data_IF_046139579056
#
_entry.id   IF_046139579056
#
_cell.length_a   1.000
_cell.length_b   1.000
_cell.length_c   1.000
_cell.angle_alpha   90.00
_cell.angle_beta   90.00
_cell.angle_gamma   90.00
#
_symmetry.space_group_name_H-M   'P 1'
#
loop_
_entity.id
_entity.type
_entity.pdbx_description
1 polymer ?
#
# COMPACT_ATOMS: atom_id res chain seq x y z
N UNK A 1 16.08 -9.09 0.19
CA UNK A 1 16.50 -8.93 -1.01
C UNK A 1 15.47 -8.48 -2.28
N UNK A 2 15.11 -8.11 -2.95
CA UNK A 2 14.64 -8.16 -4.02
C UNK A 2 13.40 -7.72 -3.54
N UNK A 3 12.95 -6.55 -4.07
CA UNK A 3 11.37 -5.73 -4.43
C UNK A 3 10.38 -6.74 -5.75
N UNK A 4 9.61 -6.11 -6.49
CA UNK A 4 8.60 -6.37 -7.31
C UNK A 4 9.72 -7.59 -8.52
N UNK A 5 8.79 -8.42 -9.04
CA UNK A 5 9.47 -9.03 -10.11
C UNK A 5 9.73 -8.25 -11.80
N UNK A 6 8.68 -7.59 -11.72
CA UNK A 6 7.93 -6.50 -13.07
C UNK A 6 8.13 -5.23 -12.66
N UNK A 7 9.39 -4.65 -11.71
CA UNK A 7 9.59 -3.09 -11.37
C UNK A 7 8.84 -1.99 -12.30
N UNK A 8 9.23 -2.33 -13.79
CA UNK A 8 9.04 -1.23 -15.00
C UNK A 8 7.80 -1.06 -14.87
N UNK A 9 7.03 -1.98 -14.77
CA UNK A 9 5.06 -2.42 -15.72
C UNK A 9 4.72 -2.01 -14.41
N UNK A 10 5.25 -2.16 -12.89
CA UNK A 10 4.20 -1.48 -11.74
C UNK A 10 4.70 0.48 -11.95
N UNK A 11 6.32 0.36 -11.97
CA UNK A 11 6.70 1.94 -11.93
C UNK A 11 5.36 2.88 -13.30
N UNK A 12 5.55 2.16 -14.55
CA UNK A 12 5.01 2.75 -15.56
C UNK A 12 3.21 2.68 -14.93
N UNK A 13 2.52 2.02 -14.20
CA UNK A 13 1.50 2.39 -14.19
C UNK A 13 1.47 3.10 -12.81
N UNK A 14 2.14 3.26 -12.05
CA UNK A 14 2.23 4.15 -10.95
C UNK A 14 2.38 5.59 -11.53
N UNK A 15 3.12 6.02 -11.99
CA UNK A 15 3.34 7.20 -13.23
C UNK A 15 1.94 7.64 -13.86
N UNK A 16 1.51 6.56 -14.43
CA UNK A 16 0.40 6.87 -15.32
C UNK A 16 -1.22 7.85 -14.44
N UNK A 17 -1.16 7.12 -13.20
CA UNK A 17 -1.89 7.23 -12.44
C UNK A 17 -1.47 8.44 -11.76
N UNK A 18 -0.23 9.00 -11.25
CA UNK A 18 0.28 10.67 -10.91
C UNK A 18 -0.46 11.86 -11.91
N UNK A 19 0.38 11.16 -12.89
CA UNK A 19 0.12 12.05 -14.01
C UNK A 19 -1.52 12.84 -14.53
N UNK A 20 -2.25 11.55 -14.46
CA UNK A 20 -4.33 11.26 -14.10
C UNK A 20 -4.64 12.11 -13.29
N UNK A 21 -3.82 11.89 -11.87
CA UNK A 21 -4.20 13.36 -10.75
C UNK A 21 -3.57 14.59 -11.26
N UNK A 22 -2.52 14.62 -11.50
CA UNK A 22 -2.25 16.13 -12.05
C UNK A 22 -2.95 16.77 -12.88
N UNK A 23 -3.13 16.15 -13.81
CA UNK A 23 -4.24 16.61 -14.97
C UNK A 23 -5.91 16.72 -14.54
N UNK A 24 -6.49 15.69 -13.76
CA UNK A 24 -7.63 16.16 -13.11
C UNK A 24 -7.92 16.79 -12.15
N UNK A 25 -6.68 17.26 -11.33
CA UNK A 25 -6.56 18.57 -10.55
C UNK A 25 -6.93 19.67 -10.91
N UNK A 26 -5.81 19.94 -11.66
CA UNK A 26 -6.51 20.95 -13.20
C UNK A 26 -7.58 21.20 -13.28
N UNK A 27 -7.77 20.36 -13.93
CA UNK A 27 -9.52 20.15 -14.28
C UNK A 27 -10.51 20.89 -13.44
N UNK A 28 -10.27 20.35 -12.22
CA UNK A 28 -10.87 20.20 -11.16
C UNK A 28 -10.96 22.19 -10.64
N UNK A 29 -9.39 22.98 -11.17
CA UNK A 29 -8.92 24.40 -10.48
C UNK A 29 -10.21 25.10 -11.85
N UNK A 30 -9.67 24.80 -13.00
CA UNK A 30 -10.62 25.47 -14.21
C UNK A 30 -11.99 25.32 -14.05
N UNK A 31 -12.71 24.29 -13.68
CA UNK A 31 -14.11 24.17 -12.83
C UNK A 31 -14.54 25.31 -11.65
N UNK A 32 -13.44 25.25 -11.08
CA UNK A 32 -13.93 26.61 -9.44
C UNK A 32 -13.44 27.70 -10.53
N UNK A 33 -12.84 28.20 -11.57
CA UNK A 33 -12.44 29.03 -12.00
C UNK A 33 -14.09 30.08 -12.67
N UNK A 34 -14.37 28.58 -13.49
CA UNK A 34 -15.50 28.64 -13.95
C UNK A 34 -16.93 29.33 -12.76
N UNK A 35 -16.73 28.88 -12.21
CA UNK A 35 -17.39 28.79 -10.58
C UNK A 35 -17.12 30.58 -9.68
N UNK A 36 -16.83 31.32 -10.59
CA UNK A 36 -15.88 32.52 -9.42
C UNK A 36 -14.97 32.08 -8.22
N UNK A 37 -14.05 30.77 -8.17
CA UNK A 37 -13.67 30.41 -6.92
C UNK A 37 -12.04 30.04 -7.71
N UNK A 38 -11.45 31.10 -8.09
CA UNK A 38 -9.96 30.83 -8.98
C UNK A 38 -9.11 30.56 -7.54
N UNK A 39 -8.57 29.44 -7.68
CA UNK A 39 -7.54 28.64 -6.72
C UNK A 39 -6.53 28.40 -7.69
N UNK A 40 -5.35 29.11 -7.61
CA UNK A 40 -3.80 29.52 -8.09
C UNK A 40 -3.08 27.76 -7.85
N UNK A 41 -2.17 26.99 -9.34
CA UNK A 41 -1.96 26.10 -9.19
C UNK A 41 -1.10 25.70 -8.09
N UNK A 42 -0.12 26.78 -8.19
CA UNK A 42 0.92 27.04 -7.25
C UNK A 42 0.30 26.96 -6.15
N UNK A 43 -0.65 27.27 -5.11
CA UNK A 43 -0.85 26.97 -3.77
C UNK A 43 -1.45 25.95 -3.52
N UNK A 44 -2.39 25.21 -4.68
CA UNK A 44 -2.67 23.77 -4.29
C UNK A 44 -1.26 22.74 -4.61
N UNK A 45 -0.37 23.07 -5.15
CA UNK A 45 1.24 22.24 -5.29
C UNK A 45 1.91 22.24 -4.15
N UNK A 46 1.88 24.12 -3.33
CA UNK A 46 2.58 23.71 -2.02
C UNK A 46 1.98 23.07 -1.44
N UNK A 47 0.45 22.91 -0.85
CA UNK A 47 0.03 22.12 -0.02
C UNK A 47 -0.02 20.84 -0.41
N UNK A 48 -0.03 20.26 -0.91
CA UNK A 48 0.13 19.17 -1.83
C UNK A 48 1.58 18.44 -1.59
N UNK A 49 2.63 18.95 -1.13
CA UNK A 49 4.37 19.35 -1.54
C UNK A 49 5.01 18.67 -2.71
N UNK A 50 6.46 18.64 -2.57
CA UNK A 50 7.29 18.36 -3.67
C UNK A 50 7.26 16.77 -4.22
N UNK A 51 6.84 16.74 -5.37
CA UNK A 51 6.60 15.44 -5.97
C UNK A 51 5.51 14.87 -6.04
N UNK A 52 4.39 15.18 -5.37
CA UNK A 52 3.23 14.87 -4.49
C UNK A 52 1.85 15.40 -5.45
N UNK A 53 1.76 14.29 -6.55
CA UNK A 53 0.55 14.58 -7.51
C UNK A 53 -0.78 15.10 -6.42
N UNK A 54 -1.52 16.44 -6.80
CA UNK A 54 -2.47 17.14 -5.95
C UNK A 54 -3.89 16.33 -6.26
N UNK A 55 -4.86 16.31 -5.45
CA UNK A 55 -6.00 15.39 -5.35
C UNK A 55 -6.98 16.33 -4.38
N UNK A 56 -8.20 16.07 -4.46
CA UNK A 56 -9.85 16.29 -3.64
C UNK A 56 -9.47 17.01 -2.67
N UNK A 57 -8.43 16.53 -2.00
CA UNK A 57 -8.31 16.84 -0.40
C UNK A 57 -7.12 18.24 -0.47
N UNK A 58 -6.41 18.01 -1.39
CA UNK A 58 -5.33 19.52 -1.43
C UNK A 58 -6.29 20.63 -1.89
N UNK A 59 -7.12 20.64 -2.87
CA UNK A 59 -8.07 21.17 -3.30
C UNK A 59 -9.09 22.07 -2.48
N UNK A 60 -9.13 20.74 -1.69
CA UNK A 60 -10.22 20.99 -0.34
C UNK A 60 -9.75 22.44 0.88
N UNK A 61 -7.96 21.73 1.26
CA UNK A 61 -7.24 22.69 2.48
C UNK A 61 -7.55 24.14 1.26
N UNK A 62 -7.16 24.58 -0.01
CA UNK A 62 -7.08 25.72 -0.65
C UNK A 62 -7.69 26.37 -0.43
N UNK A 63 -8.90 25.68 -0.17
CA UNK A 63 -10.67 26.32 -0.42
C UNK A 63 -10.84 26.87 1.14
N UNK A 64 -10.35 26.02 1.87
CA UNK A 64 -10.24 27.02 2.85
C UNK A 64 -9.05 27.91 3.67
N UNK A 65 -8.05 27.40 3.13
CA UNK A 65 -6.88 28.59 3.23
C UNK A 65 -7.49 30.32 2.47
N UNK A 66 -7.98 29.57 1.36
CA UNK A 66 -8.33 30.93 0.78
C UNK A 66 -9.62 31.43 1.25
N UNK A 67 -10.88 31.19 2.14
CA UNK A 67 -12.03 31.97 2.92
C UNK A 67 -13.18 31.38 1.97
N UNK A 68 -13.06 30.39 0.80
CA UNK A 68 -13.87 30.34 0.19
C UNK A 68 -14.91 29.08 1.27
N UNK A 69 -14.43 28.36 1.66
CA UNK A 69 -15.63 27.46 2.50
C UNK A 69 -14.61 27.81 3.81
N UNK A 70 -15.49 27.21 5.08
CA UNK A 70 -15.09 27.08 6.74
C UNK A 70 -14.27 25.86 6.74
N UNK A 71 -14.80 25.21 5.98
CA UNK A 71 -14.27 23.23 6.64
C UNK A 71 -13.90 22.66 5.36
N UNK A 72 -13.20 21.25 5.60
CA UNK A 72 -13.03 20.33 4.54
C UNK A 72 -14.32 20.19 4.47
N UNK A 73 -15.22 19.69 5.22
CA UNK A 73 -16.77 19.14 4.94
C UNK A 73 -17.64 19.97 4.12
N UNK A 74 -17.35 20.87 4.65
CA UNK A 74 -18.02 22.06 2.98
C UNK A 74 -17.37 22.06 2.35
N UNK A 75 -16.49 21.99 1.73
CA UNK A 75 -15.50 21.71 0.49
C UNK A 75 -16.17 20.36 -0.10
N UNK A 76 -16.07 19.37 0.12
CA UNK A 76 -16.70 18.48 -0.42
C UNK A 76 -18.23 18.60 -0.66
N UNK A 77 -18.75 18.98 0.50
CA UNK A 77 -19.98 18.68 0.24
C UNK A 77 -20.33 20.29 -0.79
N UNK A 78 -20.05 21.31 -1.24
CA UNK A 78 -20.36 22.52 -2.22
C UNK A 78 -19.38 22.16 -3.35
N UNK A 79 -18.21 21.78 -3.27
CA UNK A 79 -17.56 21.90 -5.07
C UNK A 79 -17.03 20.47 -5.49
N UNK A 80 -16.75 19.29 -4.09
CA UNK A 80 -15.90 18.49 -4.76
C UNK A 80 -15.83 17.21 -4.29
N UNK A 81 -17.14 16.81 -4.01
CA UNK A 81 -18.14 15.80 -3.61
C UNK A 81 -18.31 15.11 -5.42
N UNK A 82 -18.44 13.86 -5.46
CA UNK A 82 -18.71 12.63 -6.44
C UNK A 82 -19.39 13.30 -7.48
N UNK A 83 -20.58 14.19 -7.14
CA UNK A 83 -21.61 14.81 -7.57
C UNK A 83 -21.29 16.25 -7.59
N UNK A 84 -20.31 17.15 -7.33
CA UNK A 84 -20.37 18.12 -6.82
C UNK A 84 -19.66 18.90 -8.14
N UNK A 85 -19.98 20.47 -8.58
CA UNK A 85 -19.68 21.09 -9.62
C UNK A 85 -18.30 21.18 -10.28
N UNK A 86 -17.23 21.18 -9.08
CA UNK A 86 -16.12 21.04 -9.68
C UNK A 86 -15.51 19.61 -9.47
N UNK A 87 -16.18 18.82 -9.59
CA UNK A 87 -15.45 17.10 -9.37
C UNK A 87 -15.11 17.11 -11.33
N UNK A 88 -14.25 16.26 -10.92
CA UNK A 88 -13.81 16.05 -12.26
C UNK A 88 -13.34 14.16 -12.13
N UNK A 89 -14.02 13.56 -12.97
CA UNK A 89 -13.99 12.00 -13.02
C UNK A 89 -11.96 11.77 -13.51
N UNK A 90 -11.63 11.06 -12.84
CA UNK A 90 -10.28 10.91 -13.13
C UNK A 90 -10.48 9.22 -14.18
N UNK A 91 -8.87 9.45 -14.91
CA UNK A 91 -8.52 8.19 -15.89
C UNK A 91 -8.27 7.32 -15.02
N UNK A 92 -8.60 6.81 -13.36
CA UNK A 92 -7.73 6.12 -12.55
C UNK A 92 -8.50 3.94 -13.55
N UNK A 93 -6.97 3.06 -13.51
CA UNK A 93 -7.31 2.21 -13.84
C UNK A 93 -8.42 1.40 -13.59
N UNK A 94 -8.86 0.18 -13.62
CA UNK A 94 -9.87 -0.70 -13.64
C UNK A 94 -9.02 -1.91 -12.53
N UNK A 95 -9.82 -1.78 -11.28
CA UNK A 95 -10.16 -2.25 -10.30
C UNK A 95 -9.12 -3.10 -10.28
N UNK A 96 -9.49 -4.84 -10.74
CA UNK A 96 -9.19 -5.77 -11.16
C UNK A 96 -7.72 -5.92 -12.04
N UNK A 97 -7.27 -4.74 -12.72
CA UNK A 97 -6.41 -4.67 -13.20
C UNK A 97 -5.46 -4.68 -12.27
N UNK A 98 -5.27 -3.57 -11.54
CA UNK A 98 -4.59 -3.30 -10.51
C UNK A 98 -4.31 -4.35 -9.80
N UNK A 99 -5.00 -5.03 -9.35
CA UNK A 99 -5.05 -6.81 -8.71
C UNK A 99 -4.00 -7.63 -9.25
N UNK A 100 -4.35 -7.66 -10.46
CA UNK A 100 -3.92 -8.63 -11.65
C UNK A 100 -2.19 -7.94 -11.53
N UNK A 101 -1.57 -6.85 -11.54
CA UNK A 101 -0.64 -5.98 -11.64
C UNK A 101 0.43 -6.52 -10.33
N UNK A 102 -0.43 -6.23 -9.03
CA UNK A 102 0.21 -6.21 -8.09
C UNK A 102 0.48 -8.04 -7.86
N UNK A 103 -0.32 -9.15 -8.25
CA UNK A 103 0.08 -10.67 -8.30
C UNK A 103 0.92 -10.51 -8.92
N UNK A 104 1.30 -10.44 -10.34
CA UNK A 104 1.84 -10.32 -11.15
C UNK A 104 3.39 -10.16 -11.08
N UNK A 105 3.38 -8.90 -10.30
CA UNK A 105 4.76 -8.14 -9.72
C UNK A 105 4.65 -8.84 -8.17
N UNK A 106 4.59 -9.85 -8.08
CA UNK A 106 4.85 -10.54 -6.87
C UNK A 106 4.59 -9.60 -5.51
N UNK A 107 3.33 -8.93 -5.42
CA UNK A 107 2.79 -8.05 -4.29
C UNK A 107 1.52 -9.19 -3.52
N UNK A 108 1.25 -8.43 -2.52
CA UNK A 108 0.18 -8.92 -1.67
C UNK A 108 -0.82 -7.93 -1.98
N UNK A 109 -2.30 -7.77 -2.36
CA UNK A 109 -2.71 -6.78 -2.52
C UNK A 109 -4.34 -6.97 -1.44
N UNK A 110 -4.39 -5.78 -0.90
CA UNK A 110 -5.24 -5.49 0.11
C UNK A 110 -6.15 -4.44 -0.57
N UNK A 111 -7.66 -5.06 -0.18
CA UNK A 111 -9.00 -3.77 -0.57
C UNK A 111 -8.98 -3.05 0.99
N UNK A 112 -8.35 -1.69 0.50
CA UNK A 112 -8.53 -0.40 1.74
C UNK A 112 -9.89 -0.36 1.43
N UNK A 113 -10.61 -0.08 3.04
CA UNK A 113 -11.33 0.78 3.92
C UNK A 113 -13.16 0.55 2.60
N UNK A 114 -13.31 -0.79 2.71
CA UNK A 114 -14.60 -1.55 1.74
C UNK A 114 -15.85 -0.52 1.83
N UNK A 115 -15.74 -0.23 3.53
CA UNK A 115 -17.27 0.22 4.09
C UNK A 115 -17.27 2.16 3.26
N UNK A 116 -15.98 2.50 2.28
CA UNK A 116 -16.85 3.65 1.60
C UNK A 116 -17.16 3.37 0.54
N UNK A 117 -17.59 1.89 -0.10
CA UNK A 117 -18.12 1.17 -1.35
C UNK A 117 -19.36 1.45 -1.27
N UNK A 118 -20.41 1.66 -2.34
CA UNK A 118 -21.86 1.64 -2.04
C UNK A 118 -22.38 -0.39 -2.96
N UNK A 119 -21.70 -0.67 -3.38
CA UNK A 119 -21.88 -1.96 -3.45
C UNK A 119 -20.55 -2.71 -2.95
N UNK A 120 -20.40 -3.25 -1.93
CA UNK A 120 -18.76 -4.34 -1.36
C UNK A 120 -19.34 -5.65 -2.03
N UNK A 121 -19.62 -6.14 -1.91
CA UNK A 121 -20.02 -7.48 -1.71
C UNK A 121 -20.13 -7.75 -3.34
N UNK A 122 -20.09 -7.36 -4.80
CA UNK A 122 -20.37 -7.53 -5.75
C UNK A 122 -18.66 -7.00 -6.31
N UNK A 123 -18.11 -5.91 -5.52
CA UNK A 123 -16.85 -5.39 -6.24
C UNK A 123 -15.37 -6.10 -5.51
N UNK A 124 -16.17 -6.75 -3.76
CA UNK A 124 -14.82 -7.70 -3.32
C UNK A 124 -14.93 -9.63 -3.76
N UNK A 125 -16.12 -9.35 -4.28
CA UNK A 125 -16.28 -10.83 -5.34
C UNK A 125 -15.48 -10.62 -7.03
N UNK A 126 -15.50 -9.59 -7.82
CA UNK A 126 -14.38 -9.23 -8.76
C UNK A 126 -13.38 -9.35 -8.27
N UNK A 127 -12.80 -8.93 -7.16
CA UNK A 127 -11.65 -8.65 -6.98
C UNK A 127 -11.04 -9.79 -6.08
N UNK A 128 -11.80 -10.50 -5.77
CA UNK A 128 -11.20 -11.90 -4.95
C UNK A 128 -11.09 -12.94 -6.97
N UNK A 129 -12.00 -12.49 -7.65
CA UNK A 129 -11.75 -13.31 -8.93
C UNK A 129 -10.50 -12.81 -9.74
N UNK A 130 -10.46 -11.32 -9.72
CA UNK A 130 -8.73 -11.04 -10.39
C UNK A 130 -7.38 -11.32 -9.07
N UNK A 131 -7.88 -12.00 -7.76
CA UNK A 131 -7.10 -12.54 -6.85
C UNK A 131 -6.30 -11.58 -6.07
N UNK A 132 -7.53 -10.80 -5.28
CA UNK A 132 -7.49 -10.22 -4.28
C UNK A 132 -7.16 -10.99 -3.10
N UNK A 133 -6.40 -10.86 -2.00
CA UNK A 133 -5.33 -11.67 -1.76
C UNK A 133 -6.36 -10.83 0.44
N UNK A 134 -6.29 -9.78 0.91
CA UNK A 134 -7.00 -9.74 2.12
C UNK A 134 -7.96 -8.14 2.19
N UNK A 135 -8.38 -7.62 2.77
CA UNK A 135 -9.39 -6.72 2.94
C UNK A 135 -9.13 -6.04 4.26
N UNK A 136 -9.41 -4.63 4.14
CA UNK A 136 -9.63 -3.93 5.65
C UNK A 136 -11.07 -4.16 6.55
N UNK A 137 -11.07 -5.04 7.58
CA UNK A 137 -12.32 -5.22 8.39
C UNK A 137 -12.48 -4.42 9.55
N UNK A 138 -11.39 -4.56 10.34
CA UNK A 138 -10.71 -3.33 11.29
C UNK A 138 -10.46 -1.87 11.23
N UNK A 139 -11.13 -1.16 12.12
CA UNK A 139 -10.77 0.41 12.01
C UNK A 139 -10.16 0.98 13.16
N UNK A 140 -10.25 1.90 13.83
CA UNK A 140 -9.45 2.51 15.39
C UNK A 140 -10.64 2.46 16.25
N UNK A 141 -11.81 2.65 15.79
CA UNK A 141 -13.08 2.33 16.57
C UNK A 141 -13.47 0.73 16.60
N UNK A 142 -12.79 -0.12 15.93
CA UNK A 142 -13.03 -1.82 16.43
C UNK A 142 -13.48 -2.22 14.31
N UNK A 143 -14.13 -3.40 15.00
CA UNK A 143 -14.27 -4.01 13.62
C UNK A 143 -15.71 -3.50 13.09
N UNK A 144 -15.86 -2.98 11.75
CA UNK A 144 -16.52 -2.84 10.60
C UNK A 144 -17.79 -4.09 10.82
N UNK A 145 -18.80 -3.85 11.22
CA UNK A 145 -20.18 -4.78 11.03
C UNK A 145 -20.38 -4.97 9.11
N UNK A 146 -21.02 -7.13 9.27
CA UNK A 146 -20.31 -7.19 7.75
C UNK A 146 -19.21 -7.62 7.08
N UNK A 147 -18.15 -6.77 7.70
CA UNK A 147 -16.74 -7.11 6.34
C UNK A 147 -16.10 -7.88 7.14
N UNK A 148 -16.46 -8.75 8.38
CA UNK A 148 -15.48 -9.70 8.51
C UNK A 148 -16.38 -11.05 8.09
N UNK A 149 -17.45 -11.15 8.18
CA UNK A 149 -18.42 -12.65 7.11
C UNK A 149 -18.21 -12.17 5.62
N UNK A 150 -17.96 -11.06 4.96
CA UNK A 150 -17.49 -11.06 3.70
C UNK A 150 -15.97 -11.25 3.44
N UNK A 151 -15.29 -10.78 4.37
CA UNK A 151 -13.67 -11.58 4.00
C UNK A 151 -13.31 -12.69 4.36
N UNK A 152 -14.80 -13.73 5.59
CA UNK A 152 -14.87 -15.06 5.02
C UNK A 152 -15.36 -15.67 3.88
N UNK A 153 -16.73 -15.34 3.70
CA UNK A 153 -17.07 -15.60 2.50
C UNK A 153 -16.33 -15.88 1.59
N UNK A 154 -15.67 -14.40 0.97
CA UNK A 154 -14.22 -14.79 -0.37
C UNK A 154 -13.18 -15.29 0.36
N UNK A 155 -12.75 -16.26 1.64
CA UNK A 155 -10.92 -16.19 1.81
C UNK A 155 -10.07 -15.23 1.56
N UNK A 156 -10.48 -14.06 2.44
CA UNK A 156 -10.00 -13.10 2.24
C UNK A 156 -9.44 -12.76 3.59
N UNK A 157 -7.75 -12.32 3.58
CA UNK A 157 -7.60 -12.26 5.18
C UNK A 157 -8.04 -10.85 5.91
N UNK A 158 -8.57 -10.85 6.93
CA UNK A 158 -8.92 -9.82 7.60
C UNK A 158 -7.38 -9.05 8.58
N UNK A 159 -7.79 -7.66 7.77
CA UNK A 159 -6.55 -6.68 7.86
C UNK A 159 -7.14 -5.56 8.59
N UNK A 160 -6.37 -4.35 8.89
CA UNK A 160 -6.98 -2.95 9.40
C UNK A 160 -5.94 -1.83 9.45
N UNK A 161 -6.53 -1.44 9.21
CA UNK A 161 -5.24 0.34 9.32
C UNK A 161 -5.69 1.69 9.80
N UNK A 162 -4.76 2.49 10.33
CA UNK A 162 -5.57 3.72 10.84
C UNK A 162 -6.53 4.83 10.09
N UNK A 163 -5.49 4.49 8.59
CA UNK A 163 -5.60 5.94 7.26
C UNK A 163 -5.52 7.28 7.90
N UNK A 164 -4.36 6.88 8.52
CA UNK A 164 -3.80 8.24 9.43
C UNK A 164 -3.57 9.04 7.84
N UNK A 165 -3.65 10.78 8.28
CA UNK A 165 -3.24 11.46 6.78
C UNK A 165 -2.85 13.02 7.37
N UNK A 166 -2.16 13.20 8.71
CA UNK A 166 -2.30 14.42 9.49
C UNK A 166 -2.78 15.16 9.09
N UNK A 167 -3.99 15.21 9.62
CA UNK A 167 -4.83 16.48 9.58
C UNK A 167 -5.11 17.54 10.20
N UNK A 168 -4.18 16.52 11.65
CA UNK A 168 -4.29 17.90 12.70
C UNK A 168 -5.79 17.91 13.52
N UNK A 169 -6.44 17.09 14.48
CA UNK A 169 -7.21 17.47 15.03
C UNK A 169 -7.66 16.17 15.79
N UNK A 170 -9.01 15.76 16.94
CA UNK A 170 -9.27 15.33 17.60
C UNK A 170 -10.14 13.93 16.78
N UNK A 171 -10.59 13.94 15.39
CA UNK A 171 -11.36 13.20 14.68
C UNK A 171 -10.47 12.38 13.69
N UNK A 172 -9.12 12.80 13.79
CA UNK A 172 -8.33 11.56 13.10
C UNK A 172 -7.62 10.45 13.96
N UNK A 173 -7.54 9.69 13.54
CA UNK A 173 -6.97 8.31 14.15
C UNK A 173 -5.54 7.91 14.10
N UNK A 174 -4.59 7.96 14.95
CA UNK A 174 -3.15 7.99 14.99
C UNK A 174 -2.63 6.79 14.27
N UNK A 175 -1.31 6.84 13.50
CA UNK A 175 -0.57 5.21 13.80
C UNK A 175 -0.45 4.49 14.42
N UNK A 176 -1.15 3.40 13.80
CA UNK A 176 -0.79 2.00 15.09
C UNK A 176 -1.99 1.78 15.97
N UNK A 177 -3.00 3.03 15.57
CA UNK A 177 -4.00 2.65 16.42
C UNK A 177 -5.27 1.45 16.29
N UNK A 178 -4.89 0.67 15.28
CA UNK A 178 -5.98 0.12 14.58
C UNK A 178 -5.29 -2.04 15.33
N UNK A 179 -5.59 -2.43 16.36
CA UNK A 179 -4.71 -3.65 17.05
C UNK A 179 -5.68 -5.04 15.95
N UNK A 180 -4.32 -5.64 15.33
CA UNK A 180 -4.82 -7.09 15.02
C UNK A 180 -4.35 -8.34 15.85
N UNK A 181 -4.38 -9.17 15.59
CA UNK A 181 -4.29 -9.94 16.44
C UNK A 181 -2.81 -10.59 15.98
N UNK A 182 -1.72 -11.32 16.82
CA UNK A 182 -0.63 -11.67 15.91
C UNK A 182 -1.32 -13.18 15.03
N UNK A 183 -1.93 -13.88 15.38
CA UNK A 183 -2.29 -14.62 14.14
C UNK A 183 -2.71 -14.37 13.11
N UNK A 184 -3.36 -12.82 12.79
CA UNK A 184 -3.32 -12.40 11.68
C UNK A 184 -1.93 -12.14 11.18
N UNK A 185 -0.84 -11.77 11.61
CA UNK A 185 0.48 -11.47 11.28
C UNK A 185 1.56 -12.87 10.77
N UNK A 186 0.84 -13.52 11.51
CA UNK A 186 0.97 -14.86 11.13
C UNK A 186 0.90 -15.16 9.63
N UNK A 187 -0.33 -15.40 9.97
CA UNK A 187 -1.53 -16.13 8.62
C UNK A 187 -0.52 -14.61 7.23
N UNK A 188 -0.23 -13.40 7.70
CA UNK A 188 -0.23 -12.42 6.67
C UNK A 188 1.11 -13.24 6.20
N UNK A 189 2.29 -13.44 6.89
CA UNK A 189 3.38 -13.66 7.01
C UNK A 189 3.55 -15.00 5.60
N UNK A 190 2.92 -16.16 6.08
CA UNK A 190 2.91 -17.28 5.50
C UNK A 190 2.40 -17.05 3.75
N UNK A 191 1.53 -16.34 3.63
CA UNK A 191 0.84 -15.95 2.17
C UNK A 191 1.77 -15.14 1.85
N UNK A 192 2.35 -14.09 2.41
CA UNK A 192 3.71 -13.16 1.85
C UNK A 192 4.67 -13.57 1.35
N UNK A 193 4.73 -14.56 2.40
CA UNK A 193 6.80 -15.51 2.23
C UNK A 193 5.88 -16.53 1.21
N UNK A 194 5.03 -16.99 0.12
CA UNK A 194 4.98 -17.78 -0.77
C UNK A 194 5.09 -16.41 -1.89
N UNK A 195 4.70 -15.79 -2.07
CA UNK A 195 4.28 -14.69 -2.88
C UNK A 195 5.69 -13.87 -3.23
N UNK A 196 6.66 -13.36 -2.06
CA UNK A 196 7.84 -13.18 -2.36
C UNK A 196 8.61 -13.95 -2.99
N UNK A 197 8.80 -15.37 -2.12
CA UNK A 197 9.85 -16.23 -2.77
C UNK A 197 9.26 -16.93 -4.64
N UNK A 198 8.45 -16.74 -4.52
CA UNK A 198 7.88 -16.58 -6.23
C UNK A 198 8.88 -15.09 -7.32
N UNK A 199 8.58 -14.17 -6.36
CA UNK A 199 9.00 -12.79 -7.09
C UNK A 199 9.96 -12.68 -7.67
N UNK A 200 11.04 -13.61 -6.19
CA UNK A 200 12.65 -13.13 -6.01
C UNK A 200 13.21 -14.51 -6.75
N UNK A 201 12.18 -15.86 -7.38
CA UNK A 201 12.70 -16.55 -8.35
C UNK A 201 12.60 -15.83 -9.63
N UNK A 202 11.81 -15.23 -9.59
CA UNK A 202 11.96 -14.59 -11.63
C UNK A 202 13.00 -13.82 -11.71
N UNK A 203 13.05 -12.98 -10.32
CA UNK A 203 14.41 -11.80 -10.23
C UNK A 203 15.73 -12.64 -10.46
N UNK A 204 16.28 -13.82 -9.77
CA UNK A 204 17.45 -14.45 -10.24
C UNK A 204 16.88 -15.14 -11.15
N UNK A 205 16.53 -15.47 -12.03
CA UNK A 205 16.30 -16.68 -13.01
C UNK A 205 16.65 -15.19 -14.14
N UNK A 206 15.61 -14.30 -13.73
CA UNK A 206 16.28 -13.01 -15.24
C UNK A 206 17.68 -12.65 -15.44
N UNK A 207 18.30 -12.38 -14.44
CA UNK A 207 19.57 -12.47 -14.25
C UNK A 207 20.29 -13.37 -14.72
N UNK A 208 19.96 -14.48 -14.18
CA UNK A 208 21.06 -15.80 -14.09
C UNK A 208 20.82 -15.43 -16.52
N UNK A 209 19.42 -15.58 -17.10
CA UNK A 209 19.45 -15.40 -18.18
C UNK A 209 20.24 -14.59 -19.06
N UNK A 210 19.85 -13.27 -18.11
CA UNK A 210 20.73 -11.76 -18.87
C UNK A 210 21.83 -10.85 -17.55
N UNK A 211 23.12 -11.71 -17.62
CA UNK A 211 23.94 -11.00 -16.20
C UNK A 211 24.10 -9.53 -16.73
N UNK A 212 23.25 -8.56 -16.89
CA UNK A 212 23.45 -7.08 -17.06
C UNK A 212 23.66 -6.13 -16.20
N UNK A 213 24.32 -5.06 -16.02
CA UNK A 213 24.45 -3.73 -14.80
C UNK A 213 22.55 -3.43 -14.44
N UNK A 214 21.55 -3.28 -15.97
CA UNK A 214 20.03 -3.05 -15.41
C UNK A 214 19.62 -4.17 -14.25
N UNK A 215 19.79 -5.10 -14.97
CA UNK A 215 19.26 -6.29 -13.79
C UNK A 215 19.84 -6.40 -12.63
N UNK A 216 21.23 -6.67 -12.59
CA UNK A 216 21.92 -5.84 -11.27
C UNK A 216 21.19 -5.44 -10.72
N UNK A 217 20.95 -4.17 -11.43
CA UNK A 217 20.33 -2.68 -10.94
C UNK A 217 19.11 -2.85 -10.15
N UNK A 218 18.11 -3.98 -10.99
CA UNK A 218 16.98 -4.19 -10.54
C UNK A 218 16.98 -5.08 -8.96
N UNK A 219 17.89 -6.06 -9.04
CA UNK A 219 17.76 -6.51 -8.24
C UNK A 219 18.31 -5.85 -6.70
N UNK A 220 19.08 -5.35 -7.05
CA UNK A 220 19.71 -4.11 -5.74
C UNK A 220 18.57 -3.09 -5.38
N UNK A 221 18.03 -2.47 -6.17
CA UNK A 221 16.91 -1.20 -6.08
C UNK A 221 16.56 -1.50 -4.88
N UNK A 222 15.98 -2.34 -4.18
CA UNK A 222 15.23 -2.72 -2.86
C UNK A 222 15.89 -3.74 -1.91
N UNK A 223 17.07 -3.83 -2.30
CA UNK A 223 17.94 -4.56 -0.97
C UNK A 223 18.95 -3.72 -0.86
N UNK A 224 19.57 -4.18 0.64
CA UNK A 224 21.03 -4.16 1.09
C UNK A 224 21.73 -5.09 0.93
N UNK A 225 22.41 -5.37 0.02
CA UNK A 225 23.54 -6.26 -0.21
C UNK A 225 24.42 -6.05 1.64
N UNK A 226 24.43 -6.59 2.18
CA UNK A 226 25.34 -6.82 3.71
C UNK A 226 26.04 -7.79 3.62
N UNK A 227 26.59 -8.63 2.55
CA UNK A 227 27.71 -9.34 2.44
C UNK A 227 28.48 -9.35 1.00
N UNK A 228 29.24 -8.79 0.49
CA UNK A 228 29.73 -8.65 -0.73
C UNK A 228 31.60 -8.65 -0.66
N UNK A 229 31.67 -9.06 0.67
CA UNK A 229 33.29 -8.82 0.87
C UNK A 229 34.10 -10.06 0.47
N UNK A 230 34.18 -10.42 -0.85
CA UNK A 230 34.94 -11.65 -1.64
C UNK A 230 34.94 -12.18 -2.97
N UNK A 231 34.34 -11.30 -4.15
CA UNK A 231 34.38 -12.18 -5.24
C UNK A 231 35.52 -11.44 -6.22
N UNK A 232 35.66 -11.65 -7.30
CA UNK A 232 36.61 -11.26 -8.52
C UNK A 232 35.77 -11.23 -9.51
N UNK A 233 35.91 -10.04 -10.28
CA UNK A 233 34.60 -9.31 -11.51
C UNK A 233 33.58 -10.80 -12.05
N UNK A 234 32.54 -10.12 -11.10
CA UNK A 234 31.07 -11.43 -11.97
C UNK A 234 31.28 -11.84 -13.19
N UNK A 235 31.73 -12.80 -13.56
CA UNK A 235 31.71 -13.59 -14.39
C UNK A 235 30.73 -14.87 -14.79
N UNK A 236 30.11 -15.27 -13.84
CA UNK A 236 29.20 -16.14 -13.39
C UNK A 236 27.86 -15.58 -12.77
N UNK A 237 26.96 -15.53 -12.82
CA UNK A 237 25.34 -15.23 -12.99
C UNK A 237 25.02 -15.99 -11.89
N UNK A 238 24.97 -17.58 -11.87
CA UNK A 238 24.80 -18.81 -11.28
C UNK A 238 25.52 -18.49 -9.84
N UNK A 239 26.36 -18.04 -9.67
CA UNK A 239 27.19 -18.65 -8.28
C UNK A 239 26.12 -17.33 -7.37
N UNK A 240 25.29 -16.13 -7.85
CA UNK A 240 24.73 -14.86 -6.94
C UNK A 240 23.57 -15.49 -7.14
N UNK A 241 23.36 -16.32 -8.00
CA UNK A 241 21.44 -16.90 -7.85
C UNK A 241 21.73 -18.50 -6.70
N UNK A 242 22.38 -19.38 -6.77
CA UNK A 242 23.03 -20.22 -5.57
C UNK A 242 23.36 -19.91 -4.38
N UNK A 243 23.89 -18.67 -4.61
CA UNK A 243 24.38 -18.18 -2.96
C UNK A 243 23.09 -17.65 -2.11
N UNK A 244 21.76 -16.91 -2.89
CA UNK A 244 20.81 -15.96 -3.01
C UNK A 244 19.65 -16.98 -2.09
N UNK A 245 19.35 -18.31 -3.24
CA UNK A 245 18.59 -19.76 -2.67
C UNK A 245 19.23 -20.44 -1.61
N UNK A 246 20.51 -20.48 -1.75
CA UNK A 246 20.80 -21.05 -0.29
C UNK A 246 20.68 -20.75 1.39
N UNK A 247 20.60 -19.41 0.98
CA UNK A 247 20.43 -18.71 2.24
C UNK A 247 19.19 -18.40 2.97
N UNK A 248 18.17 -18.40 1.54
CA UNK A 248 16.64 -18.66 1.76
C UNK A 248 16.38 -20.09 2.55
N UNK A 249 16.88 -21.70 1.57
CA UNK A 249 16.00 -22.64 1.67
C UNK A 249 16.74 -22.74 3.20
N UNK A 250 17.23 -22.50 3.44
CA UNK A 250 17.82 -23.14 5.37
C UNK A 250 16.68 -22.57 6.37
N UNK A 251 15.79 -21.27 5.66
CA UNK A 251 14.81 -20.83 6.54
C UNK A 251 13.28 -21.24 6.32
N UNK A 252 13.28 -22.22 5.04
CA UNK A 252 12.05 -22.70 4.41
C UNK A 252 12.03 -23.87 5.44
N UNK A 253 12.73 -24.82 6.15
CA UNK A 253 12.54 -26.08 7.26
C UNK A 253 11.79 -25.70 8.18
N UNK A 254 11.66 -24.41 8.59
CA UNK A 254 11.07 -23.87 9.85
C UNK A 254 9.34 -24.73 9.83
N UNK A 255 9.13 -25.27 10.78
CA UNK A 255 7.71 -25.72 11.07
C UNK A 255 6.85 -24.60 11.28
N UNK A 256 5.60 -24.42 10.87
CA UNK A 256 4.66 -23.45 11.37
C UNK A 256 4.54 -22.93 13.23
N UNK A 257 5.41 -23.63 14.02
CA UNK A 257 5.15 -23.70 15.70
C UNK A 257 6.53 -22.95 15.86
N UNK A 258 7.82 -23.21 14.89
CA UNK A 258 9.09 -22.76 15.33
C UNK A 258 9.04 -21.46 14.41
N UNK A 259 8.30 -20.86 13.66
CA UNK A 259 7.93 -19.61 12.69
C UNK A 259 7.37 -18.73 13.65
N UNK A 260 6.30 -18.93 14.69
CA UNK A 260 5.93 -18.61 15.50
C UNK A 260 6.33 -18.12 16.49
N UNK A 261 7.27 -19.21 17.15
CA UNK A 261 8.37 -18.57 18.53
C UNK A 261 9.47 -18.10 17.96
N UNK A 262 9.83 -17.91 16.66
CA UNK A 262 11.27 -17.06 15.87
C UNK A 262 10.58 -15.78 15.94
N UNK A 263 9.29 -15.90 15.13
CA UNK A 263 9.00 -14.20 15.14
C UNK A 263 8.45 -13.76 16.74
N UNK A 264 7.81 -14.47 17.63
CA UNK A 264 7.93 -14.06 18.77
C UNK A 264 9.31 -13.45 19.40
N UNK A 265 9.91 -14.26 19.40
CA UNK A 265 11.15 -14.07 20.07
C UNK A 265 12.04 -12.80 19.72
N UNK A 266 12.12 -12.62 18.08
CA UNK A 266 12.72 -11.82 17.14
C UNK A 266 12.20 -10.47 17.53
N UNK A 267 10.78 -10.52 17.60
CA UNK A 267 10.01 -8.99 17.81
C UNK A 267 10.30 -8.57 19.67
N UNK A 268 10.43 -10.00 20.43
CA UNK A 268 10.89 -9.44 21.55
C UNK A 268 12.34 -9.09 21.87
N UNK A 269 13.65 -9.48 20.52
CA UNK A 269 14.53 -8.87 20.37
C UNK A 269 14.95 -7.52 20.23
N UNK A 270 14.16 -7.32 19.28
CA UNK A 270 13.95 -6.02 18.24
C UNK A 270 13.39 -4.73 19.67
N UNK A 271 12.10 -5.09 20.78
CA UNK A 271 12.00 -4.22 21.18
C UNK A 271 12.28 -5.12 22.61
N UNK A 272 13.55 -4.82 23.36
CA UNK A 272 13.74 -4.82 24.34
C UNK A 272 12.93 -3.85 25.42
N UNK A 273 11.92 -5.13 26.40
CA UNK A 273 11.12 -4.37 27.17
C UNK A 273 11.85 -2.92 27.98
N UNK A 274 11.96 -1.78 27.66
CA UNK A 274 11.84 -0.45 28.89
C UNK A 274 10.09 -0.28 29.04
N UNK A 275 9.74 -1.26 29.65
CA UNK A 275 8.69 -0.65 30.51
C UNK A 275 7.84 -2.29 31.46
N UNK A 276 7.91 -1.83 32.57
CA UNK A 276 7.38 -2.77 33.15
C UNK A 276 6.18 -3.17 33.06
N UNK A 277 5.34 -4.51 33.53
CA UNK A 277 4.42 -5.02 33.04
C UNK A 277 2.81 -4.06 33.97
N UNK A 278 1.72 -4.03 33.49
CA UNK A 278 0.40 -4.28 33.28
C UNK A 278 -0.32 -4.52 32.18
N UNK A 279 -1.36 -5.43 33.31
CA UNK A 279 -2.00 -6.38 31.45
C UNK A 279 -2.50 -5.35 30.70
N UNK A 280 -2.01 -4.81 29.40
CA UNK A 280 -2.34 -4.79 27.96
C UNK A 280 -1.57 -4.23 26.92
N UNK A 281 -0.70 -5.60 26.48
CA UNK A 281 0.99 -5.13 25.70
C UNK A 281 -0.31 -4.91 24.49
N UNK A 282 -0.20 -4.07 23.69
CA UNK A 282 -0.50 -3.62 22.24
C UNK A 282 1.03 -3.34 21.23
N UNK A 283 1.31 -4.18 20.76
CA UNK A 283 2.34 -4.00 19.45
C UNK A 283 1.53 -3.09 18.44
N UNK A 284 2.88 -1.82 18.80
CA UNK A 284 2.74 -1.01 17.62
C UNK A 284 3.37 -0.89 16.61
N UNK A 285 3.46 -0.80 15.37
CA UNK A 285 4.07 -0.59 14.39
C UNK A 285 4.36 -1.99 13.14
N UNK A 286 3.53 -2.28 12.74
CA UNK A 286 3.93 -2.37 11.01
C UNK A 286 2.79 -2.99 10.06
N UNK A 287 2.65 -1.68 9.05
CA UNK A 287 2.38 -2.23 7.60
C UNK A 287 1.82 -0.93 6.86
N UNK A 288 3.13 -0.11 6.36
CA UNK A 288 2.56 1.04 5.54
C UNK A 288 2.98 0.58 4.35
N UNK A 289 2.17 0.51 3.07
CA UNK A 289 2.04 0.87 1.91
C UNK A 289 0.28 0.70 1.63
N UNK A 290 -0.60 1.33 2.05
CA UNK A 290 -1.81 2.01 1.96
C UNK A 290 -1.76 3.18 0.39
N UNK A 291 -1.21 2.06 -0.65
CA UNK A 291 -1.65 3.01 -2.17
C UNK A 291 -3.28 3.10 -2.00
N UNK A 292 -3.94 4.61 -1.38
CA UNK A 292 -5.54 4.59 -1.80
C UNK A 292 -5.67 4.35 -3.42
N UNK A 293 -5.66 3.09 -3.47
CA UNK A 293 -6.68 3.04 -4.60
C UNK A 293 -7.94 2.25 -4.54
N UNK A 294 -8.98 2.62 -4.82
CA UNK A 294 -10.65 2.62 -4.93
C UNK A 294 -11.40 2.94 -3.72
N UNK A 295 -11.64 4.32 -3.94
CA UNK A 295 -12.69 4.93 -3.18
C UNK A 295 -13.54 5.90 -4.49
N UNK A 296 -14.18 5.11 -5.15
CA UNK A 296 -14.93 6.00 -6.49
C UNK A 296 -15.48 5.10 -7.18
N UNK A 297 -16.69 4.79 -6.84
CA UNK A 297 -17.42 4.25 -8.43
C UNK A 297 -19.02 4.88 -7.50
#
# INVERSE_FOLDING_TARGET
MCGPSRCDELDGMLLNIRDGRYLRAKNMLEKLTTLKVPIKWEHVNKIAGDGVAPGRLHIARALVEMGYVENLRQAFNKYLGDDGPAYARGSEPFAETVVQLISRTGGFSALAHPWSLKNPDAIIRSLKGAGLNGMEVYRSDGEVNGFSELAEKYGLLKLGGSDFHGRGGKDESDVGTVKLAITTLCCFLKMARSIWSSAMKDILLKFAEEPSAANLGNMLKFGRLTKFAGFSPINNGIHVVDFCLSSWSSNDDIEDVELEEVICTQINNLFPAKYCPDQSGSMNNLLLMQNTFMASN
#
